data_IF_939882641207
#
_entry.id   IF_939882641207
#
_cell.length_a   1.000
_cell.length_b   1.000
_cell.length_c   1.000
_cell.angle_alpha   90.00
_cell.angle_beta   90.00
_cell.angle_gamma   90.00
#
_symmetry.space_group_name_H-M   'P 1'
#
loop_
_entity.id
_entity.type
_entity.pdbx_description
1 polymer ?
#
# COMPACT_ATOMS: atom_id res chain seq x y z
N UNK A 1 -19.30 -22.93 46.81
CA UNK A 1 -18.73 -23.41 45.92
C UNK A 1 -20.03 -24.63 45.05
N UNK A 2 -20.42 -23.92 44.20
CA UNK A 2 -21.58 -23.79 42.79
C UNK A 2 -22.22 -22.60 42.20
N UNK A 3 -21.14 -22.61 40.99
CA UNK A 3 -21.50 -21.27 40.02
C UNK A 3 -20.33 -21.64 39.09
N UNK A 4 -19.68 -22.61 38.60
CA UNK A 4 -19.02 -22.72 37.13
C UNK A 4 -19.13 -24.52 36.65
N UNK A 5 -20.60 -24.05 36.07
CA UNK A 5 -20.62 -25.15 34.92
C UNK A 5 -21.64 -25.19 34.15
N UNK A 6 -21.43 -23.72 33.46
CA UNK A 6 -22.75 -22.97 32.30
C UNK A 6 -22.29 -22.53 31.44
N UNK A 7 -20.82 -22.44 31.30
CA UNK A 7 -20.32 -21.25 30.15
C UNK A 7 -19.54 -22.26 28.97
N UNK A 8 -19.32 -23.49 29.34
CA UNK A 8 -18.94 -24.43 28.22
C UNK A 8 -19.89 -24.92 27.05
N UNK A 9 -21.11 -25.07 26.94
CA UNK A 9 -21.82 -26.03 26.20
C UNK A 9 -22.01 -24.76 24.89
N UNK A 10 -22.35 -23.54 24.84
CA UNK A 10 -22.52 -22.88 23.68
C UNK A 10 -21.71 -22.41 23.17
N UNK A 11 -20.64 -23.13 22.81
CA UNK A 11 -19.72 -22.64 21.99
C UNK A 11 -19.33 -23.59 21.26
N UNK A 12 -19.91 -25.34 20.63
CA UNK A 12 -20.08 -26.07 20.14
C UNK A 12 -21.01 -26.43 18.52
N UNK A 13 -21.55 -25.18 18.99
CA UNK A 13 -23.27 -24.76 17.84
C UNK A 13 -22.85 -23.93 16.58
N UNK A 14 -21.63 -23.15 16.59
CA UNK A 14 -21.24 -22.86 15.71
C UNK A 14 -20.38 -23.17 14.42
N UNK A 15 -20.11 -24.27 14.31
CA UNK A 15 -19.38 -25.18 13.44
C UNK A 15 -19.96 -26.53 12.62
N UNK A 16 -21.13 -26.20 12.80
CA UNK A 16 -22.23 -27.13 11.24
C UNK A 16 -22.90 -26.16 10.44
N UNK A 17 -21.47 -25.41 10.00
CA UNK A 17 -21.52 -24.89 8.66
C UNK A 17 -21.39 -25.77 7.47
N UNK A 18 -22.40 -26.31 6.96
CA UNK A 18 -22.21 -26.91 5.76
C UNK A 18 -21.14 -27.28 5.23
N UNK A 19 -21.09 -28.86 5.82
CA UNK A 19 -20.10 -29.83 4.80
C UNK A 19 -20.83 -29.76 3.40
N UNK A 20 -20.76 -29.13 2.05
CA UNK A 20 -20.85 -29.48 0.88
C UNK A 20 -20.85 -31.24 0.49
N UNK A 21 -19.99 -31.78 1.43
CA UNK A 21 -19.77 -33.34 0.91
C UNK A 21 -21.20 -34.20 1.32
N UNK A 22 -21.68 -33.67 1.96
CA UNK A 22 -23.22 -34.47 2.28
C UNK A 22 -24.59 -34.99 1.87
N UNK A 23 -24.22 -33.63 0.66
CA UNK A 23 -25.14 -33.38 -0.46
C UNK A 23 -25.10 -34.40 -1.70
N UNK A 24 -25.51 -35.40 -1.85
CA UNK A 24 -25.38 -36.24 -3.06
C UNK A 24 -26.21 -35.80 -4.08
N UNK A 25 -26.71 -35.29 -4.04
CA UNK A 25 -27.67 -34.05 -5.33
C UNK A 25 -26.28 -33.48 -5.89
N UNK A 26 -25.77 -32.53 -5.53
CA UNK A 26 -24.84 -31.55 -5.92
C UNK A 26 -23.95 -31.72 -6.53
N UNK A 27 -23.04 -33.40 -7.01
CA UNK A 27 -21.70 -33.68 -7.66
C UNK A 27 -21.82 -33.15 -8.83
N UNK A 28 -23.06 -33.12 -9.79
CA UNK A 28 -23.16 -32.70 -10.82
C UNK A 28 -23.20 -31.23 -11.74
N UNK A 29 -23.28 -30.01 -10.80
CA UNK A 29 -23.38 -28.68 -10.56
C UNK A 29 -21.80 -28.49 -11.39
N UNK A 30 -20.99 -28.97 -10.10
CA UNK A 30 -19.44 -28.01 -10.34
C UNK A 30 -18.38 -28.87 -11.45
N UNK A 31 -19.02 -29.80 -12.43
CA UNK A 31 -18.63 -30.22 -13.09
C UNK A 31 -18.48 -29.64 -14.83
N UNK A 32 -19.51 -29.05 -14.63
CA UNK A 32 -20.31 -27.95 -15.96
C UNK A 32 -19.68 -26.60 -15.81
N UNK A 33 -19.28 -26.18 -14.64
CA UNK A 33 -18.90 -24.76 -14.59
C UNK A 33 -17.32 -24.49 -15.21
N UNK A 34 -17.31 -23.72 -16.65
CA UNK A 34 -16.28 -23.05 -16.86
C UNK A 34 -16.33 -21.55 -16.92
N UNK A 35 -14.68 -21.28 -16.99
CA UNK A 35 -14.75 -19.69 -17.52
C UNK A 35 -15.67 -18.83 -18.15
N UNK A 36 -16.28 -19.77 -19.14
CA UNK A 36 -17.58 -19.08 -20.03
C UNK A 36 -18.61 -18.91 -19.07
N UNK A 37 -19.27 -20.19 -18.21
CA UNK A 37 -20.31 -20.25 -17.80
C UNK A 37 -20.22 -19.91 -16.52
N UNK A 38 -19.63 -19.71 -16.04
CA UNK A 38 -19.62 -19.20 -14.02
C UNK A 38 -19.91 -17.59 -14.20
N UNK A 39 -21.11 -17.67 -13.48
CA UNK A 39 -21.71 -16.87 -12.85
C UNK A 39 -21.07 -15.41 -12.05
N UNK A 40 -20.09 -14.82 -12.26
CA UNK A 40 -19.49 -13.99 -11.40
C UNK A 40 -19.46 -12.49 -12.21
N UNK A 41 -19.56 -11.28 -11.35
CA UNK A 41 -19.42 -10.34 -11.61
C UNK A 41 -18.08 -9.19 -10.65
N UNK A 42 -18.08 -7.96 -11.70
CA UNK A 42 -16.70 -8.03 -10.55
C UNK A 42 -17.12 -6.21 -10.79
N UNK A 43 -17.63 -5.10 -9.68
CA UNK A 43 -18.23 -3.77 -9.96
C UNK A 43 -17.49 -3.06 -9.40
N UNK A 44 -17.28 -1.50 -9.85
CA UNK A 44 -16.23 -0.93 -9.31
C UNK A 44 -17.62 0.09 -8.29
N UNK A 45 -17.68 0.44 -7.07
CA UNK A 45 -18.26 1.66 -6.66
C UNK A 45 -18.57 2.66 -7.04
N UNK A 46 -19.55 3.68 -7.67
CA UNK A 46 -19.20 4.63 -7.84
C UNK A 46 -19.58 5.63 -6.72
N UNK A 47 -18.47 7.19 -6.81
CA UNK A 47 -18.88 7.82 -5.99
C UNK A 47 -18.63 8.93 -6.83
N UNK A 48 -19.76 9.99 -6.73
CA UNK A 48 -20.03 11.55 -7.52
C UNK A 48 -19.67 11.14 -8.82
N UNK A 49 -20.54 9.95 -9.75
CA UNK A 49 -20.15 9.52 -10.77
C UNK A 49 -19.02 9.16 -11.46
N UNK A 50 -18.16 8.80 -10.38
CA UNK A 50 -16.76 8.08 -11.12
C UNK A 50 -16.71 6.81 -10.27
N UNK A 51 -16.01 5.45 -11.23
CA UNK A 51 -15.70 4.58 -10.40
C UNK A 51 -14.52 4.51 -9.62
N UNK A 52 -14.75 4.15 -8.10
CA UNK A 52 -13.80 4.35 -6.98
C UNK A 52 -12.87 3.09 -7.13
N UNK A 53 -11.54 2.96 -6.58
CA UNK A 53 -10.79 2.18 -6.13
C UNK A 53 -11.52 1.02 -5.24
N UNK A 54 -12.65 0.72 -4.80
CA UNK A 54 -13.48 -0.33 -3.96
C UNK A 54 -14.07 -0.38 -4.96
N UNK A 55 -13.90 -1.97 -5.42
CA UNK A 55 -14.37 -3.17 -6.09
C UNK A 55 -15.35 -4.45 -5.78
N UNK A 56 -16.51 -4.36 -5.93
CA UNK A 56 -17.39 -5.16 -5.06
C UNK A 56 -17.05 -6.58 -6.20
N UNK A 57 -16.83 -7.42 -5.76
CA UNK A 57 -17.07 -8.82 -6.18
C UNK A 57 -18.06 -9.61 -6.01
N UNK A 58 -18.45 -10.42 -6.63
CA UNK A 58 -19.21 -11.53 -6.40
C UNK A 58 -19.44 -12.82 -7.41
N UNK A 59 -19.78 -13.55 -6.53
CA UNK A 59 -19.66 -15.37 -7.26
C UNK A 59 -20.95 -15.95 -6.63
N UNK A 60 -21.83 -15.46 -7.73
CA UNK A 60 -22.89 -16.43 -7.80
C UNK A 60 -23.04 -18.01 -8.57
N UNK A 61 -21.90 -18.32 -8.34
CA UNK A 61 -21.97 -20.12 -9.61
C UNK A 61 -21.62 -20.81 -8.02
N UNK A 62 -22.16 -22.50 -8.12
CA UNK A 62 -21.66 -22.77 -6.53
C UNK A 62 -20.30 -23.51 -7.09
N UNK A 63 -19.48 -22.94 -7.25
CA UNK A 63 -17.95 -23.26 -7.07
C UNK A 63 -17.13 -21.74 -6.34
N UNK A 64 -16.46 -22.94 -5.39
CA UNK A 64 -15.67 -21.33 -4.66
C UNK A 64 -14.65 -21.05 -5.13
N UNK A 65 -13.83 -20.18 -5.24
CA UNK A 65 -13.23 -19.06 -6.31
C UNK A 65 -12.29 -18.02 -5.11
N UNK A 66 -11.06 -18.00 -5.43
CA UNK A 66 -10.21 -17.38 -4.96
C UNK A 66 -10.22 -15.84 -6.16
N UNK A 67 -10.07 -14.70 -5.57
CA UNK A 67 -9.98 -13.50 -6.23
C UNK A 67 -8.64 -12.76 -5.98
N UNK A 68 -8.10 -12.46 -6.87
CA UNK A 68 -6.63 -11.52 -6.88
C UNK A 68 -6.99 -10.20 -7.89
N UNK A 69 -6.20 -9.26 -7.65
CA UNK A 69 -5.98 -8.14 -7.85
C UNK A 69 -5.43 -7.16 -7.50
N UNK A 70 -4.71 -6.41 -8.54
CA UNK A 70 -3.27 -6.15 -8.46
C UNK A 70 -3.51 -4.73 -7.49
N UNK A 71 -2.36 -3.99 -7.09
CA UNK A 71 -1.97 -2.87 -6.10
C UNK A 71 -1.02 -2.36 -6.41
N UNK A 72 -1.13 -1.02 -6.47
CA UNK A 72 -0.38 -0.16 -6.75
C UNK A 72 1.18 -0.08 -6.04
N UNK A 73 1.94 -0.78 -5.90
CA UNK A 73 3.14 -1.16 -5.26
C UNK A 73 2.97 -2.49 -4.15
N UNK A 74 2.10 -2.76 -3.83
CA UNK A 74 2.00 -3.64 -2.89
C UNK A 74 1.37 -5.21 -3.40
N UNK A 75 1.72 -5.50 -4.63
CA UNK A 75 1.51 -6.91 -5.06
C UNK A 75 -0.04 -7.04 -5.61
N UNK A 76 -0.57 -8.58 -5.17
CA UNK A 76 -1.90 -8.54 -5.54
C UNK A 76 -2.51 -8.71 -4.21
N UNK A 77 -3.86 -8.15 -3.94
CA UNK A 77 -5.08 -7.92 -2.86
C UNK A 77 -5.39 -9.45 -3.00
N UNK A 78 -5.83 -9.92 -2.25
CA UNK A 78 -6.37 -11.56 -2.52
C UNK A 78 -7.97 -11.95 -1.42
N UNK A 79 -8.97 -12.20 -2.13
CA UNK A 79 -10.04 -12.44 -1.13
C UNK A 79 -10.77 -14.40 -1.65
N UNK A 80 -10.69 -15.03 -0.55
CA UNK A 80 -11.48 -16.40 -0.63
C UNK A 80 -13.12 -16.27 -0.77
N UNK A 81 -13.70 -14.86 -0.73
CA UNK A 81 -15.42 -14.96 -0.46
C UNK A 81 -15.72 -15.19 -1.71
N UNK A 82 -17.25 -15.48 -1.63
CA UNK A 82 -18.03 -15.66 -3.03
C UNK A 82 -18.20 -13.80 -3.35
N UNK A 83 -18.57 -13.00 -2.01
CA UNK A 83 -19.19 -11.83 -2.32
C UNK A 83 -17.93 -11.46 -1.00
N UNK A 84 -17.31 -10.07 -1.75
CA UNK A 84 -16.17 -9.12 -1.12
C UNK A 84 -16.41 -7.74 -1.52
N UNK A 85 -15.74 -7.39 -0.68
CA UNK A 85 -15.22 -5.80 -1.34
C UNK A 85 -13.30 -5.49 -1.32
N UNK A 86 -12.98 -5.85 -2.30
CA UNK A 86 -11.52 -5.17 -2.63
C UNK A 86 -11.09 -4.45 -2.62
N UNK A 87 -9.78 -3.77 -2.64
CA UNK A 87 -9.21 -2.23 -2.75
C UNK A 87 -8.19 -2.02 -3.77
N UNK A 88 -7.87 -1.38 -5.08
CA UNK A 88 -6.73 -1.66 -5.61
C UNK A 88 -6.56 -0.28 -5.46
N UNK A 89 -4.96 0.41 -5.40
CA UNK A 89 -4.31 1.41 -5.36
C UNK A 89 -3.79 1.87 -7.30
N UNK A 90 -3.81 1.60 -7.99
CA UNK A 90 -3.72 1.97 -9.46
C UNK A 90 -5.12 2.47 -9.67
N UNK A 91 -5.11 3.54 -10.35
CA UNK A 91 -5.98 4.28 -11.63
C UNK A 91 -5.92 3.21 -12.99
N UNK A 92 -6.97 3.77 -13.52
CA UNK A 92 -7.25 3.26 -14.88
C UNK A 92 -7.55 1.77 -14.87
N UNK A 93 -6.92 1.36 -16.11
CA UNK A 93 -7.73 -0.12 -15.70
C UNK A 93 -6.89 -1.47 -15.26
N UNK A 94 -7.38 -1.88 -14.33
CA UNK A 94 -7.00 -2.54 -12.91
C UNK A 94 -7.76 -4.58 -13.47
N UNK A 95 -6.52 -5.08 -13.07
CA UNK A 95 -7.32 -6.62 -13.65
C UNK A 95 -7.57 -7.20 -12.74
N UNK A 96 -8.89 -7.98 -12.60
CA UNK A 96 -9.50 -8.55 -10.85
C UNK A 96 -9.22 -10.45 -11.60
N UNK A 97 -8.78 -11.13 -10.91
CA UNK A 97 -8.59 -12.43 -11.72
C UNK A 97 -9.59 -13.01 -10.62
N UNK A 98 -10.17 -14.27 -11.15
CA UNK A 98 -11.38 -15.19 -10.59
C UNK A 98 -10.48 -16.34 -10.31
N UNK A 99 -9.49 -17.23 -9.86
CA UNK A 99 -9.63 -18.58 -9.94
C UNK A 99 -10.31 -19.48 -9.18
N UNK A 100 -11.42 -20.29 -10.19
CA UNK A 100 -11.90 -21.25 -9.45
C UNK A 100 -11.22 -22.70 -9.78
N UNK A 101 -11.00 -23.32 -8.27
CA UNK A 101 -10.31 -24.95 -8.14
C UNK A 101 -11.06 -25.72 -7.24
N UNK A 102 -11.05 -26.67 -7.86
CA UNK A 102 -11.73 -28.02 -6.89
C UNK A 102 -11.01 -29.37 -7.63
N UNK A 103 -11.63 -30.38 -7.22
CA UNK A 103 -11.03 -31.89 -7.40
C UNK A 103 -11.44 -31.85 -9.34
N UNK A 104 -12.06 -31.18 -9.75
CA UNK A 104 -12.55 -31.75 -11.07
C UNK A 104 -12.25 -30.47 -12.37
N UNK A 105 -12.40 -29.14 -11.35
CA UNK A 105 -11.97 -28.26 -12.10
C UNK A 105 -11.26 -26.89 -11.94
N UNK A 106 -10.35 -26.36 -13.01
CA UNK A 106 -8.70 -25.38 -12.33
C UNK A 106 -9.24 -24.27 -13.75
N UNK A 107 -9.60 -23.24 -13.41
CA UNK A 107 -9.75 -22.21 -14.66
C UNK A 107 -9.28 -20.77 -13.68
N UNK A 108 -9.34 -19.95 -14.84
CA UNK A 108 -9.20 -18.75 -14.35
C UNK A 108 -10.21 -17.87 -15.25
N UNK A 109 -10.72 -16.85 -14.83
CA UNK A 109 -11.63 -15.76 -15.61
C UNK A 109 -10.97 -14.47 -14.99
N UNK A 110 -10.70 -13.27 -16.09
CA UNK A 110 -10.14 -11.79 -16.11
C UNK A 110 -11.76 -11.10 -16.51
N UNK A 111 -11.72 -9.55 -15.52
CA UNK A 111 -12.04 -9.22 -15.26
C UNK A 111 -11.57 -7.80 -15.36
N UNK A 112 -11.69 -6.63 -16.16
CA UNK A 112 -11.09 -5.40 -16.30
C UNK A 112 -12.01 -4.64 -15.75
N UNK A 113 -11.56 -4.02 -14.96
CA UNK A 113 -12.16 -2.81 -14.21
C UNK A 113 -11.25 -1.25 -14.09
N UNK A 114 -12.00 -0.41 -14.46
CA UNK A 114 -11.23 1.01 -14.74
C UNK A 114 -12.01 1.74 -13.70
N UNK A 115 -10.60 2.22 -13.16
CA UNK A 115 -10.72 3.02 -11.80
C UNK A 115 -10.35 4.36 -12.15
N UNK A 116 -11.48 4.90 -11.33
CA UNK A 116 -11.10 6.52 -12.15
C UNK A 116 -10.71 7.54 -10.76
N UNK A 117 -10.72 6.88 -9.92
CA UNK A 117 -10.54 8.22 -8.35
C UNK A 117 -9.93 6.69 -7.23
N UNK A 118 -9.16 6.92 -7.11
CA UNK A 118 -8.78 6.75 -5.40
C UNK A 118 -9.39 6.98 -4.21
N UNK A 119 -10.66 6.61 -4.33
CA UNK A 119 -10.97 7.29 -3.10
C UNK A 119 -11.23 6.07 -1.61
N UNK A 120 -10.31 5.48 -1.34
CA UNK A 120 -10.31 4.47 0.07
C UNK A 120 -8.80 4.51 0.04
N UNK A 121 -8.06 4.61 1.38
CA UNK A 121 -6.76 3.69 1.37
C UNK A 121 -6.70 3.44 2.87
N UNK A 122 -5.86 2.17 2.63
CA UNK A 122 -5.70 1.34 3.72
C UNK A 122 -4.95 2.18 4.53
N UNK A 123 -5.21 1.83 6.28
CA UNK A 123 -4.37 2.48 7.28
C UNK A 123 -2.86 2.57 7.42
N UNK A 124 -2.37 1.48 6.62
CA UNK A 124 -0.81 1.41 6.20
C UNK A 124 -0.53 2.12 5.00
N UNK A 125 -1.23 1.76 4.09
CA UNK A 125 -0.93 2.66 2.82
C UNK A 125 -1.01 4.05 3.17
N UNK A 126 -2.35 4.46 4.01
CA UNK A 126 -2.05 6.15 4.85
C UNK A 126 -0.74 6.73 5.02
N UNK A 127 -0.50 5.63 5.62
CA UNK A 127 0.99 5.71 6.54
C UNK A 127 2.07 5.92 5.67
N UNK A 128 2.23 4.84 4.92
CA UNK A 128 3.58 5.32 3.64
C UNK A 128 3.12 6.21 2.70
N UNK A 129 2.43 7.03 2.37
CA UNK A 129 1.85 7.79 1.40
C UNK A 129 2.15 9.39 2.66
N UNK A 130 2.28 9.32 3.85
CA UNK A 130 1.59 10.11 5.00
C UNK A 130 1.07 11.12 4.92
N UNK A 131 -0.35 10.34 4.61
CA UNK A 131 -1.52 11.23 4.56
C UNK A 131 -2.59 10.51 5.57
N UNK A 132 -3.58 11.42 6.04
CA UNK A 132 -4.48 11.48 6.89
C UNK A 132 -5.82 11.83 6.23
N UNK A 133 -6.95 10.86 6.74
CA UNK A 133 -8.28 11.36 5.80
C UNK A 133 -8.90 9.86 5.79
N UNK A 134 -10.19 10.33 4.94
CA UNK A 134 -11.09 8.88 4.44
C UNK A 134 -11.92 9.27 3.18
N UNK A 135 -12.48 8.27 2.37
CA UNK A 135 -13.20 8.47 1.22
C UNK A 135 -12.70 9.47 0.22
N UNK A 136 -11.76 10.13 -0.22
CA UNK A 136 -11.16 10.76 -0.57
C UNK A 136 -10.75 11.91 -0.41
N UNK A 137 -11.19 12.53 1.07
CA UNK A 137 -10.64 13.61 1.78
C UNK A 137 -9.50 13.36 2.54
N UNK A 138 -8.41 13.22 1.76
CA UNK A 138 -6.89 12.90 2.53
C UNK A 138 -6.22 14.29 2.86
N UNK A 139 -5.29 14.49 3.82
CA UNK A 139 -4.41 15.51 3.55
C UNK A 139 -3.10 15.56 4.39
N UNK A 140 -2.27 15.72 3.75
CA UNK A 140 -0.46 15.56 3.90
C UNK A 140 -0.45 15.63 6.08
N UNK A 141 0.05 14.61 6.00
CA UNK A 141 0.51 14.82 7.68
C UNK A 141 2.24 15.68 7.71
N UNK A 142 2.90 15.61 6.42
CA UNK A 142 4.59 15.63 6.62
C UNK A 142 4.77 17.28 6.37
N UNK A 143 5.37 17.71 7.76
CA UNK A 143 6.20 19.19 7.19
C UNK A 143 5.22 20.39 7.21
N UNK A 144 5.80 21.18 5.95
CA UNK A 144 5.22 22.21 5.68
C UNK A 144 3.84 22.07 4.93
N UNK A 145 4.17 20.59 4.21
CA UNK A 145 2.39 20.50 3.67
C UNK A 145 1.49 19.57 4.53
N UNK A 146 1.76 19.44 5.99
CA UNK A 146 0.61 19.35 6.78
C UNK A 146 -0.71 20.04 6.90
N UNK A 147 -1.82 19.04 6.69
CA UNK A 147 -3.03 19.56 6.56
C UNK A 147 -3.39 20.50 5.06
N UNK A 148 -2.67 19.67 4.25
CA UNK A 148 -2.62 20.60 2.46
C UNK A 148 -3.35 19.13 2.06
N UNK A 149 -4.79 19.71 1.39
CA UNK A 149 -5.72 18.51 0.62
C UNK A 149 -4.40 17.95 -0.37
N UNK A 150 -4.19 16.81 -0.45
CA UNK A 150 -3.59 15.41 -1.40
C UNK A 150 -4.54 14.95 -2.07
N UNK A 151 -4.19 14.63 -3.66
CA UNK A 151 -5.05 14.47 -4.64
C UNK A 151 -4.36 13.16 -5.38
N UNK A 152 -4.87 12.03 -5.54
CA UNK A 152 -4.04 10.69 -5.75
C UNK A 152 -4.38 10.82 -7.65
N UNK A 153 -3.56 10.57 -8.28
CA UNK A 153 -3.69 10.30 -9.73
C UNK A 153 -3.18 11.97 -10.68
N UNK A 154 -2.83 12.79 -9.57
CA UNK A 154 -2.40 13.99 -10.66
C UNK A 154 -1.07 13.87 -10.94
N UNK A 155 -0.67 14.70 -11.92
CA UNK A 155 0.86 14.48 -12.58
C UNK A 155 1.74 15.19 -11.14
N UNK A 156 2.79 14.43 -10.95
CA UNK A 156 3.85 15.00 -9.83
C UNK A 156 4.51 16.77 -10.00
N UNK A 157 4.20 17.05 -9.02
CA UNK A 157 4.32 18.65 -8.53
C UNK A 157 5.66 18.97 -8.18
N UNK A 158 7.27 19.07 -8.50
CA UNK A 158 8.11 18.99 -8.27
C UNK A 158 8.13 19.63 -6.85
N UNK A 159 7.25 21.49 -7.01
CA UNK A 159 7.13 22.04 -6.14
C UNK A 159 6.94 21.62 -4.50
N UNK A 160 6.37 20.51 -4.36
CA UNK A 160 5.69 19.73 -3.21
C UNK A 160 6.93 18.97 -3.04
N UNK A 161 7.77 18.70 -3.43
CA UNK A 161 8.98 17.76 -2.85
C UNK A 161 10.25 19.29 -2.17
N UNK A 162 10.57 18.43 -0.78
CA UNK A 162 11.81 19.11 0.18
C UNK A 162 12.73 18.02 0.69
N UNK A 163 13.88 19.08 0.61
CA UNK A 163 15.19 18.27 1.41
C UNK A 163 15.56 19.69 2.65
N UNK A 164 15.59 19.43 3.65
CA UNK A 164 16.49 20.05 4.50
C UNK A 164 17.30 19.84 5.18
N UNK A 165 18.29 20.37 4.83
CA UNK A 165 19.82 19.93 5.22
C UNK A 165 20.26 20.31 6.86
N UNK A 166 19.81 20.05 8.09
CA UNK A 166 20.69 20.54 9.04
C UNK A 166 21.76 21.57 8.76
N UNK A 167 21.64 22.79 9.60
CA UNK A 167 23.20 23.84 9.68
C UNK A 167 22.96 23.90 11.13
N UNK A 168 24.14 23.30 11.76
CA UNK A 168 24.88 23.52 13.41
C UNK A 168 26.17 24.53 12.80
N UNK A 169 25.93 25.18 14.09
CA UNK A 169 26.89 26.01 14.29
C UNK A 169 27.53 26.98 12.92
N UNK A 170 26.56 27.37 11.74
CA UNK A 170 26.67 27.71 10.66
C UNK A 170 26.88 27.08 10.02
N UNK A 171 27.57 25.56 9.85
CA UNK A 171 28.16 24.51 9.16
C UNK A 171 27.08 24.03 8.38
N UNK A 172 27.04 23.21 7.01
CA UNK A 172 26.39 22.40 6.58
C UNK A 172 26.15 20.67 7.07
N UNK A 173 25.14 20.18 7.82
CA UNK A 173 25.45 19.25 8.30
C UNK A 173 25.22 17.64 8.02
N UNK A 174 25.31 16.49 8.09
CA UNK A 174 24.95 15.31 7.05
C UNK A 174 23.66 14.57 7.16
N UNK A 175 22.97 15.43 8.35
CA UNK A 175 21.87 14.93 8.33
C UNK A 175 20.29 16.05 7.57
N UNK A 176 19.56 15.11 6.45
CA UNK A 176 18.59 15.78 5.85
C UNK A 176 17.26 14.97 6.21
N UNK A 177 16.25 16.11 6.31
CA UNK A 177 15.01 15.73 6.03
C UNK A 177 13.94 15.66 4.95
N UNK A 178 13.44 14.68 4.91
CA UNK A 178 12.93 14.50 3.24
C UNK A 178 11.56 14.57 3.31
N UNK A 179 11.02 15.37 2.29
CA UNK A 179 9.14 16.17 2.61
C UNK A 179 8.53 15.55 1.20
N UNK A 180 7.77 14.58 0.57
CA UNK A 180 7.13 14.83 -0.25
C UNK A 180 5.33 15.23 -0.21
N UNK A 181 4.87 16.14 -0.50
CA UNK A 181 3.48 15.99 -0.60
C UNK A 181 2.50 16.05 -1.85
N UNK A 182 3.53 14.95 -2.41
CA UNK A 182 2.36 14.61 -3.51
C UNK A 182 1.56 13.90 -3.31
N UNK A 183 1.56 12.73 -2.33
CA UNK A 183 0.98 11.74 -2.07
C UNK A 183 0.99 10.45 -3.10
N UNK A 184 2.39 10.08 -3.23
CA UNK A 184 2.64 9.00 -4.18
C UNK A 184 4.28 8.77 -3.53
N UNK A 185 4.11 7.02 -3.29
CA UNK A 185 4.69 6.17 -2.96
C UNK A 185 6.30 6.85 -3.51
N UNK A 186 7.21 6.91 -2.70
CA UNK A 186 8.47 7.34 -2.67
C UNK A 186 9.55 6.49 -2.10
N UNK A 187 10.78 6.32 -2.53
CA UNK A 187 11.87 6.00 -2.07
C UNK A 187 13.09 6.98 -2.68
N UNK A 188 13.61 7.54 -1.26
CA UNK A 188 14.66 8.09 -1.19
C UNK A 188 15.99 7.16 -1.19
N UNK A 189 16.79 8.53 -2.04
CA UNK A 189 18.15 7.74 -1.82
C UNK A 189 19.37 9.05 -1.71
N UNK A 190 20.35 8.81 -1.03
CA UNK A 190 21.51 9.98 -0.81
C UNK A 190 22.66 9.11 -1.56
N UNK A 191 23.08 9.91 -2.28
CA UNK A 191 24.65 9.19 -3.22
C UNK A 191 25.58 10.26 -3.13
N UNK A 192 27.23 9.74 -2.60
CA UNK A 192 28.31 11.18 -2.76
C UNK A 192 28.20 11.23 -4.69
N UNK A 193 28.24 12.22 -4.53
CA UNK A 193 29.24 12.83 -5.74
C UNK A 193 30.43 12.04 -6.85
N UNK A 194 30.03 11.68 -8.06
CA UNK A 194 30.76 10.64 -8.30
C UNK A 194 31.15 9.26 -8.22
N UNK A 195 30.11 8.60 -7.31
CA UNK A 195 29.63 6.88 -6.69
C UNK A 195 28.44 6.71 -7.43
N UNK A 196 27.86 5.56 -7.51
CA UNK A 196 26.37 5.12 -8.26
C UNK A 196 25.93 4.45 -6.78
N UNK A 197 26.42 4.19 -5.90
CA UNK A 197 26.05 3.50 -4.55
C UNK A 197 25.44 4.37 -3.27
N UNK A 198 24.44 4.22 -2.95
CA UNK A 198 23.38 4.86 -1.89
C UNK A 198 24.34 4.76 -0.86
N UNK A 199 24.73 5.95 -0.15
CA UNK A 199 25.54 6.22 1.01
C UNK A 199 23.98 6.56 2.20
N UNK A 200 22.47 6.54 1.91
CA UNK A 200 21.20 6.09 2.49
C UNK A 200 20.34 6.41 1.58
N UNK A 201 19.32 5.61 2.37
CA UNK A 201 18.05 5.57 1.93
C UNK A 201 17.08 5.58 2.98
N UNK A 202 15.60 6.15 2.24
CA UNK A 202 14.30 6.41 3.03
C UNK A 202 13.80 6.14 2.22
N UNK A 203 12.15 5.45 3.07
CA UNK A 203 11.23 4.96 2.37
C UNK A 203 9.58 6.05 2.63
N UNK A 204 10.26 6.54 3.99
CA UNK A 204 8.72 7.75 4.69
C UNK A 204 9.37 9.22 4.17
N UNK A 205 8.09 9.56 4.12
CA UNK A 205 8.48 11.21 4.26
C UNK A 205 8.41 11.78 5.56
N UNK A 206 9.38 12.46 5.66
CA UNK A 206 9.70 12.93 6.99
C UNK A 206 10.96 12.51 7.42
N UNK A 207 11.30 11.54 6.90
CA UNK A 207 12.05 10.59 7.21
C UNK A 207 13.74 11.14 7.02
N UNK A 208 14.39 10.96 8.34
CA UNK A 208 16.01 11.61 7.81
C UNK A 208 17.11 10.18 7.01
N UNK A 209 17.68 10.97 6.21
CA UNK A 209 18.87 9.97 5.83
C UNK A 209 20.28 11.19 6.18
N UNK A 210 21.39 10.01 6.35
CA UNK A 210 21.73 10.78 7.27
C UNK A 210 23.21 9.81 6.23
N UNK A 211 24.57 10.69 5.85
CA UNK A 211 25.85 10.50 5.47
C UNK A 211 26.77 10.34 6.42
N UNK A 212 27.98 9.61 6.87
CA UNK A 212 28.74 8.96 7.48
C UNK A 212 30.52 10.17 7.15
N UNK A 213 30.11 10.56 5.80
CA UNK A 213 31.68 11.42 5.37
C UNK A 213 30.89 13.23 4.75
N UNK A 214 32.14 13.78 5.07
CA UNK A 214 32.08 15.34 4.67
C UNK A 214 32.32 15.17 3.03
N UNK A 215 31.87 15.64 2.16
CA UNK A 215 31.67 16.05 0.78
C UNK A 215 30.26 16.42 0.12
N UNK A 216 30.09 16.30 -1.37
CA UNK A 216 29.34 16.48 -1.90
C UNK A 216 28.11 15.39 -2.56
N UNK A 217 26.88 15.70 -2.21
CA UNK A 217 25.85 14.64 -2.17
C UNK A 217 24.98 14.84 -3.39
N UNK A 218 24.08 13.91 -3.79
CA UNK A 218 23.44 13.88 -4.90
C UNK A 218 21.62 13.23 -4.18
N UNK A 219 20.84 14.16 -3.75
CA UNK A 219 19.41 13.30 -3.21
C UNK A 219 18.61 13.00 -4.11
N UNK A 220 17.83 11.78 -4.59
CA UNK A 220 16.84 11.65 -5.62
C UNK A 220 15.53 11.14 -4.77
N UNK A 221 14.87 11.10 -5.23
CA UNK A 221 13.41 10.51 -5.23
C UNK A 221 13.08 10.05 -6.46
N UNK A 222 12.64 8.57 -6.47
CA UNK A 222 12.00 7.29 -6.88
C UNK A 222 10.90 7.28 -6.52
N UNK A 223 9.72 7.44 -7.71
CA UNK A 223 8.13 7.81 -6.83
C UNK A 223 7.37 6.78 -8.06
N UNK A 224 6.91 6.12 -7.12
CA UNK A 224 5.33 5.44 -8.16
C UNK A 224 4.14 6.41 -8.51
N UNK A 225 3.88 6.78 -10.33
CA UNK A 225 2.96 6.99 -10.49
C UNK A 225 1.95 6.34 -10.86
N UNK A 226 0.64 6.76 -11.11
CA UNK A 226 -0.80 6.55 -10.80
C UNK A 226 -0.53 5.08 -11.95
N UNK A 227 -0.10 5.51 -12.80
CA UNK A 227 -0.18 4.10 -13.61
C UNK A 227 1.06 2.51 -13.29
N UNK A 228 1.82 3.01 -12.55
CA UNK A 228 2.33 1.57 -11.54
C UNK A 228 4.12 1.71 -12.24
N UNK A 229 3.73 2.51 -13.07
CA UNK A 229 5.26 3.20 -13.70
C UNK A 229 6.55 3.96 -12.57
N UNK A 230 7.25 3.65 -12.14
CA UNK A 230 8.40 4.45 -11.51
C UNK A 230 8.65 5.91 -12.33
N UNK A 231 9.06 6.92 -11.88
CA UNK A 231 10.20 7.78 -12.05
C UNK A 231 11.60 8.54 -11.06
N UNK A 232 12.09 8.61 -11.81
CA UNK A 232 13.37 9.44 -10.72
C UNK A 232 13.16 10.62 -11.03
N UNK A 233 13.28 11.41 -9.81
CA UNK A 233 13.53 13.10 -9.55
C UNK A 233 14.60 13.23 -8.67
N UNK A 234 15.34 14.36 -9.52
CA UNK A 234 16.49 15.08 -8.96
C UNK A 234 16.24 15.60 -7.48
N UNK A 235 16.07 15.87 -6.53
CA UNK A 235 15.86 16.82 -5.25
C UNK A 235 17.02 17.34 -4.98
N UNK A 236 18.52 17.29 -5.06
CA UNK A 236 19.56 18.50 -5.48
C UNK A 236 20.61 17.79 -4.78
N UNK A 237 21.26 18.77 -4.76
CA UNK A 237 22.98 18.78 -4.62
C UNK A 237 23.35 19.22 -3.29
N UNK A 238 23.66 18.62 -2.40
CA UNK A 238 23.82 19.26 -1.09
C UNK A 238 25.62 18.85 -0.68
N UNK A 239 26.34 20.35 -0.03
CA UNK A 239 27.40 20.28 0.56
C UNK A 239 27.46 19.80 1.74
N UNK A 240 28.09 18.38 2.69
CA UNK A 240 28.66 18.25 3.91
C UNK A 240 29.52 18.76 4.51
N UNK A 241 29.65 19.77 5.27
CA UNK A 241 30.59 20.61 5.62
C UNK A 241 31.54 20.11 6.68
N UNK A 242 30.50 19.31 7.55
CA UNK A 242 30.60 18.87 9.29
C UNK A 242 30.12 17.53 9.39
N UNK A 243 30.59 16.32 10.05
CA UNK A 243 29.83 15.56 10.98
C UNK A 243 29.12 15.85 12.08
N UNK A 244 27.47 16.58 11.88
CA UNK A 244 26.69 17.44 12.63
C UNK A 244 26.32 16.38 13.83
N UNK A 245 25.92 15.19 13.64
CA UNK A 245 25.53 14.02 14.02
C UNK A 245 26.45 12.77 14.07
N UNK A 246 26.31 12.11 15.14
CA UNK A 246 27.25 10.75 14.73
C UNK A 246 26.36 9.58 14.89
N UNK A 247 26.49 8.48 13.90
CA UNK A 247 26.00 7.53 13.55
C UNK A 247 25.53 6.46 15.34
N UNK A 248 26.53 6.70 16.05
CA UNK A 248 26.79 5.89 17.08
C UNK A 248 25.98 6.23 18.41
N UNK A 249 25.02 7.88 17.67
CA UNK A 249 24.26 9.00 18.79
C UNK A 249 22.74 8.49 18.18
N UNK A 250 22.59 7.98 17.05
CA UNK A 250 21.52 7.54 16.54
C UNK A 250 20.81 5.89 17.16
N UNK A 251 21.70 5.01 17.22
CA UNK A 251 22.20 3.51 17.77
C UNK A 251 21.54 3.87 19.07
N UNK A 252 22.25 4.84 19.66
CA UNK A 252 21.87 4.81 21.33
C UNK A 252 20.38 5.39 21.29
N UNK A 253 19.81 6.51 20.38
CA UNK A 253 18.84 6.91 20.71
C UNK A 253 17.41 5.89 19.82
N UNK A 254 17.92 4.77 19.45
CA UNK A 254 17.29 4.05 18.89
C UNK A 254 16.86 3.35 20.20
N UNK A 255 17.69 2.85 20.60
CA UNK A 255 18.10 1.06 21.14
C UNK A 255 17.58 1.52 22.57
N UNK A 256 17.39 2.73 23.43
CA UNK A 256 17.23 2.86 24.45
C UNK A 256 15.69 2.70 25.30
N UNK A 257 14.85 1.40 24.62
CA UNK A 257 13.32 1.03 25.35
C UNK A 257 13.68 -0.16 26.04
N UNK A 258 14.79 -0.57 26.00
CA UNK A 258 15.16 -2.24 27.02
C UNK A 258 16.19 -2.02 27.82
N UNK A 259 15.56 -1.50 28.98
CA UNK A 259 15.96 -1.73 29.98
C UNK A 259 15.09 -1.49 31.39
N UNK A 260 14.56 -2.26 32.27
CA UNK A 260 14.50 -2.71 33.30
C UNK A 260 12.88 -2.47 33.51
#
# INVERSE_FOLDING_TARGET
>A
MKKIFFALSMLTLLYTSCDPSTDSGSTGFSENVTAESVEAKVTPVQVNGKNSNRIIIENHSPITSQWTADQLAEGAVTSSKAYDTIYVTKLGANTVTMRCKNVVVDFTKDFTVNVDEITYLSAELQKRLCVTGSEGNYTSTVGEFKGQPVQFGTAFDAGKVKVIQEVKEGKKGNVFTVENGNGVLSDWAITKEGTEEAAGTATLNGDQLMVVEEGKFNITLTYTKADGTQETYNAGSFDVESLTTKPELLEYLAGGEDGD
#
